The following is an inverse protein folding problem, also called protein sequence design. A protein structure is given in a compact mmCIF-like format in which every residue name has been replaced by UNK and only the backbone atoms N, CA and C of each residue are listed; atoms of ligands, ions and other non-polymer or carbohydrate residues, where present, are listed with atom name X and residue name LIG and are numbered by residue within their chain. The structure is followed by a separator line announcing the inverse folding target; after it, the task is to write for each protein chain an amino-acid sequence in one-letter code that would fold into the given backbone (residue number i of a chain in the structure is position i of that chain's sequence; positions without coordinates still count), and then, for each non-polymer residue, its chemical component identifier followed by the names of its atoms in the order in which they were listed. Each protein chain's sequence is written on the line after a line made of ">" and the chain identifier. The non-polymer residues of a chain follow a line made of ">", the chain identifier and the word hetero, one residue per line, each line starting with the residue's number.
data_IF_394146092257
#
_entry.id   IF_394146092257
#
_cell.length_a   1.000
_cell.length_b   1.000
_cell.length_c   1.000
_cell.angle_alpha   90.00
_cell.angle_beta   90.00
_cell.angle_gamma   90.00
#
_symmetry.space_group_name_H-M   'P 1'
#
loop_
_entity.id
_entity.type
_entity.pdbx_description
1 polymer ?
#
# COMPACT_ATOMS: atom_id res chain seq x y z
N UNK A 1 7.15 23.57 -23.65
CA UNK A 1 6.49 22.59 -22.01
C UNK A 1 7.63 21.91 -21.77
N UNK A 2 7.35 21.34 -20.49
CA UNK A 2 7.98 21.30 -19.52
C UNK A 2 7.82 19.66 -20.06
N UNK A 3 9.04 19.26 -20.16
CA UNK A 3 9.11 17.71 -20.51
C UNK A 3 9.49 16.96 -19.23
N UNK A 4 8.53 16.24 -19.24
CA UNK A 4 8.43 15.22 -17.73
C UNK A 4 9.65 14.03 -18.31
N UNK A 5 9.86 13.18 -16.92
CA UNK A 5 11.10 12.41 -16.99
C UNK A 5 10.64 11.10 -17.81
N UNK A 6 11.62 10.54 -18.21
CA UNK A 6 11.67 9.37 -19.39
C UNK A 6 11.18 8.66 -18.28
N UNK A 7 11.09 8.27 -16.89
CA UNK A 7 9.90 7.52 -15.78
C UNK A 7 9.02 7.58 -15.94
N UNK A 8 8.51 9.01 -16.08
CA UNK A 8 7.04 9.55 -15.89
C UNK A 8 6.50 8.76 -17.04
N UNK A 9 7.39 9.70 -18.36
CA UNK A 9 6.79 9.01 -19.55
C UNK A 9 6.44 7.45 -19.69
N UNK A 10 6.84 6.97 -19.43
CA UNK A 10 7.18 4.95 -19.44
C UNK A 10 5.83 4.55 -18.70
N UNK A 11 5.03 5.39 -17.65
CA UNK A 11 4.33 4.88 -17.05
C UNK A 11 3.10 4.82 -17.67
N UNK A 12 2.00 3.65 -17.30
CA UNK A 12 0.63 3.67 -17.85
C UNK A 12 0.02 4.24 -16.88
N UNK A 13 -1.34 4.25 -17.21
CA UNK A 13 -2.30 5.33 -16.19
C UNK A 13 -2.84 3.95 -15.53
N UNK A 14 -2.93 4.09 -14.18
CA UNK A 14 -3.50 2.86 -13.68
C UNK A 14 -5.37 2.64 -14.14
N UNK A 15 -5.29 1.48 -15.25
CA UNK A 15 -6.74 0.94 -15.39
C UNK A 15 -7.49 0.67 -13.92
N UNK A 16 -7.18 0.31 -12.64
CA UNK A 16 -7.81 0.40 -11.51
C UNK A 16 -8.40 1.94 -11.59
N UNK A 17 -7.84 3.01 -11.65
CA UNK A 17 -8.18 4.16 -11.16
C UNK A 17 -9.32 5.06 -12.57
N UNK A 18 -8.77 4.50 -13.64
CA UNK A 18 -9.40 4.59 -14.81
C UNK A 18 -10.93 3.94 -15.35
N UNK A 19 -11.11 2.82 -14.67
CA UNK A 19 -12.14 1.85 -14.63
C UNK A 19 -13.66 2.27 -13.38
N UNK A 20 -12.66 2.80 -12.36
CA UNK A 20 -13.30 3.56 -11.03
C UNK A 20 -14.22 5.08 -11.72
N UNK A 21 -13.02 5.31 -11.81
CA UNK A 21 -13.88 7.14 -12.55
C UNK A 21 -15.07 6.70 -13.29
N UNK A 22 -14.62 5.79 -14.79
CA UNK A 22 -15.71 5.59 -15.91
C UNK A 22 -16.68 5.26 -15.14
N UNK A 23 -16.99 4.08 -13.81
CA UNK A 23 -18.19 3.81 -13.10
C UNK A 23 -18.95 4.70 -12.70
N UNK A 24 -17.94 5.83 -11.54
CA UNK A 24 -18.81 6.81 -11.70
C UNK A 24 -19.27 7.59 -12.36
N UNK A 25 -18.59 8.00 -13.30
CA UNK A 25 -19.71 8.95 -14.41
C UNK A 25 -20.58 8.26 -14.89
N UNK A 26 -20.42 6.92 -14.72
CA UNK A 26 -21.73 6.00 -15.62
C UNK A 26 -23.03 6.18 -14.30
N UNK A 27 -22.68 6.10 -13.15
CA UNK A 27 -23.32 6.48 -12.12
C UNK A 27 -24.18 7.88 -11.92
N UNK A 28 -23.16 8.56 -11.94
CA UNK A 28 -23.88 9.94 -12.25
C UNK A 28 -24.45 10.50 -13.23
N UNK A 29 -24.54 9.51 -14.70
CA UNK A 29 -25.49 9.88 -15.17
C UNK A 29 -27.07 9.32 -14.97
N UNK A 30 -27.44 8.34 -14.20
CA UNK A 30 -28.29 7.61 -13.52
C UNK A 30 -28.37 5.96 -13.98
N UNK A 31 -27.05 5.73 -14.12
CA UNK A 31 -26.80 4.05 -14.84
C UNK A 31 -26.24 3.20 -13.71
N UNK A 32 -27.43 2.12 -13.22
CA UNK A 32 -27.27 1.23 -12.59
C UNK A 32 -26.11 0.53 -12.94
N UNK A 33 -24.75 0.83 -11.84
CA UNK A 33 -23.56 0.33 -12.44
C UNK A 33 -23.18 -1.17 -11.32
N UNK A 34 -22.63 -2.04 -11.86
CA UNK A 34 -22.21 -2.77 -10.63
C UNK A 34 -20.49 -2.50 -10.57
N UNK A 35 -20.12 -2.44 -9.57
CA UNK A 35 -18.37 -2.06 -9.58
C UNK A 35 -17.67 -2.69 -8.81
N UNK A 36 -16.74 -3.50 -10.04
CA UNK A 36 -15.92 -4.53 -9.37
C UNK A 36 -14.47 -4.45 -9.76
N UNK A 37 -14.30 -2.87 -9.72
CA UNK A 37 -13.19 -2.43 -10.54
C UNK A 37 -11.66 -2.34 -9.33
N UNK A 38 -12.11 -2.11 -7.66
CA UNK A 38 -11.30 -2.27 -6.90
C UNK A 38 -12.25 -2.74 -5.43
N UNK A 39 -11.48 -3.40 -4.86
CA UNK A 39 -11.60 -4.32 -4.07
C UNK A 39 -11.88 -3.68 -2.56
N UNK A 40 -12.83 -3.36 -2.11
CA UNK A 40 -13.05 -2.07 -0.66
C UNK A 40 -13.59 -3.36 0.33
N UNK A 41 -13.21 -3.01 1.65
CA UNK A 41 -13.87 -3.67 2.47
C UNK A 41 -15.64 -3.26 2.63
N UNK A 42 -16.29 -3.73 2.72
CA UNK A 42 -17.93 -3.34 3.11
C UNK A 42 -18.31 -2.68 4.64
N UNK A 43 -17.09 -3.46 5.24
CA UNK A 43 -17.43 -3.08 6.77
C UNK A 43 -17.23 -2.31 7.30
N UNK A 44 -17.35 -0.86 8.08
CA UNK A 44 -16.64 0.03 8.48
C UNK A 44 -15.41 -0.46 9.90
N UNK A 45 -14.81 0.86 9.94
CA UNK A 45 -13.49 0.26 10.70
C UNK A 45 -14.34 0.03 12.47
N UNK A 46 -13.61 -0.98 12.91
CA UNK A 46 -14.25 -0.98 14.15
C UNK A 46 -14.33 0.10 14.99
N UNK A 47 -15.19 0.28 16.02
CA UNK A 47 -15.57 1.12 16.67
C UNK A 47 -14.04 1.66 17.79
N UNK A 48 -13.58 0.40 18.10
CA UNK A 48 -12.36 0.74 19.32
C UNK A 48 -11.25 1.01 19.05
N UNK A 49 -11.01 0.65 17.78
CA UNK A 49 -9.93 1.23 16.88
C UNK A 49 -10.18 3.08 16.51
N UNK A 50 -11.21 3.34 16.06
CA UNK A 50 -11.46 4.08 15.72
C UNK A 50 -11.58 5.15 17.46
N UNK A 51 -12.19 4.91 17.98
CA UNK A 51 -11.72 5.55 19.56
C UNK A 51 -10.15 5.86 19.83
N UNK A 52 -9.05 4.48 19.79
CA UNK A 52 -7.63 4.71 19.63
C UNK A 52 -6.77 5.64 18.97
N UNK A 53 -8.12 5.77 17.89
CA UNK A 53 -7.08 6.53 16.78
C UNK A 53 -7.34 8.23 17.15
N UNK A 54 -8.90 8.51 17.81
CA UNK A 54 -9.24 9.57 18.40
C UNK A 54 -8.14 10.00 19.54
N UNK A 55 -8.30 9.37 20.40
CA UNK A 55 -7.67 8.85 21.77
C UNK A 55 -6.13 9.80 21.18
N UNK A 56 -4.84 9.08 20.28
CA UNK A 56 -3.90 9.35 19.72
C UNK A 56 -3.79 10.70 19.50
N UNK A 57 -4.84 11.27 18.68
CA UNK A 57 -5.29 12.41 17.91
C UNK A 57 -5.16 13.61 19.52
N UNK A 58 -5.69 13.55 20.24
CA UNK A 58 -6.27 13.98 21.85
C UNK A 58 -4.50 13.88 22.47
N UNK A 59 -3.61 13.51 22.31
CA UNK A 59 -2.49 12.85 23.21
C UNK A 59 -1.47 13.41 22.05
N UNK A 60 -1.55 13.85 21.27
CA UNK A 60 -0.67 15.00 20.12
C UNK A 60 0.22 13.54 19.83
N UNK A 61 0.13 12.59 18.92
CA UNK A 61 0.41 11.49 17.91
C UNK A 61 0.86 12.02 16.87
N UNK A 62 1.32 13.63 16.86
CA UNK A 62 0.96 14.24 15.67
C UNK A 62 2.44 14.63 15.09
N UNK A 63 3.61 13.81 16.00
CA UNK A 63 4.65 14.40 15.52
C UNK A 63 6.05 13.39 14.88
N UNK A 64 6.87 13.35 14.47
CA UNK A 64 7.76 12.73 12.98
C UNK A 64 7.61 11.57 14.41
N UNK A 65 7.63 10.27 13.44
CA UNK A 65 7.65 9.03 13.68
C UNK A 65 8.71 8.40 14.07
N UNK A 66 9.44 7.60 14.47
CA UNK A 66 10.72 6.62 14.48
C UNK A 66 10.96 6.20 12.86
N UNK A 67 11.44 5.97 11.98
CA UNK A 67 11.50 5.66 10.96
C UNK A 67 11.04 4.78 10.38
N UNK A 68 11.24 3.01 11.15
CA UNK A 68 10.64 2.26 11.15
C UNK A 68 9.35 1.61 11.83
N UNK A 69 8.76 3.14 12.23
CA UNK A 69 7.70 2.93 13.07
C UNK A 69 7.95 3.32 14.99
N UNK A 70 6.82 3.36 15.39
CA UNK A 70 6.71 3.26 17.06
C UNK A 70 7.12 2.18 17.40
N UNK A 71 7.90 1.88 18.18
CA UNK A 71 8.58 0.52 18.79
C UNK A 71 7.02 0.04 19.58
N UNK A 72 6.28 0.32 20.35
CA UNK A 72 4.89 0.26 20.80
C UNK A 72 4.12 -0.80 19.56
N UNK A 73 4.04 -0.34 18.27
CA UNK A 73 3.77 -0.99 17.26
C UNK A 73 4.44 -2.11 16.88
N UNK A 74 5.78 -1.88 16.23
CA UNK A 74 6.44 -3.06 16.05
C UNK A 74 6.58 -3.90 17.11
N UNK A 75 6.92 -3.71 18.43
CA UNK A 75 6.53 -5.37 19.34
C UNK A 75 5.49 -5.63 19.40
N UNK A 76 3.96 -5.05 19.20
CA UNK A 76 2.72 -5.56 18.31
C UNK A 76 2.37 -6.86 17.85
N UNK A 77 2.94 -5.87 16.34
CA UNK A 77 3.33 -6.85 15.22
C UNK A 77 3.98 -8.23 15.48
N UNK A 78 5.38 -7.94 16.22
CA UNK A 78 6.28 -9.37 16.70
C UNK A 78 5.40 -10.16 17.27
N UNK A 79 4.17 -9.27 18.63
CA UNK A 79 3.56 -10.63 19.23
C UNK A 79 2.51 -11.09 18.39
N UNK A 80 2.00 -10.34 17.85
CA UNK A 80 0.97 -11.32 16.13
C UNK A 80 1.62 -11.98 15.55
N UNK A 81 2.89 -11.90 15.02
CA UNK A 81 3.55 -12.45 14.04
C UNK A 81 3.86 -14.15 14.93
N UNK A 82 3.86 -14.12 16.32
CA UNK A 82 4.60 -15.17 17.08
C UNK A 82 2.98 -16.28 17.64
N UNK A 83 2.32 -15.39 18.17
CA UNK A 83 0.79 -15.87 18.49
C UNK A 83 0.16 -15.83 17.16
N UNK A 84 -0.01 -15.79 16.15
CA UNK A 84 -1.19 -16.11 15.06
C UNK A 84 -0.34 -17.00 14.12
N UNK A 85 1.22 -16.51 13.55
CA UNK A 85 1.67 -17.30 12.33
C UNK A 85 2.60 -18.34 12.46
N UNK A 86 3.06 -18.39 14.29
CA UNK A 86 4.22 -18.78 14.41
C UNK A 86 5.44 -18.73 14.18
N UNK A 87 5.78 -17.41 13.74
CA UNK A 87 6.97 -16.66 13.13
C UNK A 87 7.80 -15.81 14.19
N UNK A 88 8.64 -15.97 14.63
CA UNK A 88 9.65 -15.20 15.33
C UNK A 88 10.83 -14.13 14.78
N UNK A 89 10.88 -13.26 15.22
CA UNK A 89 10.97 -11.70 14.92
C UNK A 89 11.12 -11.01 15.91
N UNK A 90 12.35 -10.18 15.64
CA UNK A 90 12.40 -9.25 16.57
C UNK A 90 11.95 -7.53 15.91
N UNK A 91 12.08 -6.75 17.37
CA UNK A 91 11.31 -5.57 16.85
C UNK A 91 12.21 -4.77 15.81
N UNK A 92 13.70 -5.25 15.82
CA UNK A 92 14.24 -5.04 14.69
C UNK A 92 14.30 -5.14 13.23
N UNK A 93 13.62 -6.14 12.79
CA UNK A 93 13.52 -6.99 11.81
C UNK A 93 12.10 -6.24 11.30
N UNK A 94 11.47 -5.70 12.23
CA UNK A 94 9.97 -5.10 11.46
C UNK A 94 10.26 -3.65 11.55
N UNK A 95 9.60 -3.34 10.09
CA UNK A 95 9.77 -1.71 9.78
C UNK A 95 8.35 -1.54 9.15
N UNK A 96 7.19 -0.75 9.43
CA UNK A 96 6.16 0.06 9.07
C UNK A 96 5.70 0.99 8.18
N UNK A 97 5.04 0.33 7.16
CA UNK A 97 4.66 1.23 6.47
C UNK A 97 3.70 1.73 6.50
N UNK A 98 3.06 2.62 5.00
CA UNK A 98 1.89 3.46 5.21
C UNK A 98 1.06 2.53 3.64
N UNK A 99 0.79 1.04 3.80
CA UNK A 99 -0.02 0.26 3.74
C UNK A 99 0.95 -1.08 2.86
N UNK A 100 0.85 -2.14 2.32
CA UNK A 100 1.43 -3.32 2.24
C UNK A 100 2.31 -2.63 0.35
N UNK A 101 1.38 -1.80 -0.38
CA UNK A 101 1.94 -1.26 -1.47
C UNK A 101 3.10 -0.60 -1.85
N UNK A 102 3.21 0.42 -0.41
CA UNK A 102 4.55 0.69 -0.13
C UNK A 102 5.72 -0.12 0.39
N UNK A 103 5.39 -1.24 1.25
CA UNK A 103 6.51 -2.01 1.73
C UNK A 103 7.20 -2.81 0.47
N UNK A 104 6.09 -3.30 -0.51
CA UNK A 104 7.05 -4.37 -1.41
C UNK A 104 7.72 -3.57 -2.37
N UNK A 105 7.26 -1.80 -2.78
CA UNK A 105 7.99 -0.65 -3.30
C UNK A 105 9.15 -0.85 -2.68
N UNK A 106 9.15 -0.07 -1.46
CA UNK A 106 10.42 -0.67 -0.65
C UNK A 106 11.28 -1.51 -1.05
N UNK A 107 11.01 -2.73 -0.75
CA UNK A 107 11.19 -4.22 -1.03
C UNK A 107 12.51 -3.85 -2.65
N UNK A 108 11.26 -3.99 -3.77
CA UNK A 108 12.17 -4.04 -4.80
C UNK A 108 13.00 -3.00 -4.62
N UNK A 109 12.93 -1.69 -4.83
CA UNK A 109 14.34 -1.16 -4.59
C UNK A 109 15.25 -1.20 -4.03
N UNK A 110 15.00 -1.91 -2.60
CA UNK A 110 16.26 -2.04 -1.74
C UNK A 110 16.77 -3.57 -2.09
N UNK A 111 16.25 -4.61 -2.70
CA UNK A 111 16.57 -5.54 -3.16
C UNK A 111 17.23 -5.84 -4.92
N UNK A 112 16.56 -5.13 -6.06
CA UNK A 112 16.49 -5.00 -7.34
C UNK A 112 17.30 -4.06 -7.79
N UNK A 113 18.28 -4.80 -8.98
CA UNK A 113 18.97 -3.59 -9.81
C UNK A 113 18.55 -3.34 -11.18
N UNK A 114 18.65 -2.01 -11.99
CA UNK A 114 18.94 -2.13 -13.60
C UNK A 114 19.13 -3.43 -14.21
N UNK A 115 18.35 -3.99 -14.56
CA UNK A 115 19.14 -4.99 -15.63
C UNK A 115 18.63 -7.13 -14.59
N UNK A 116 17.82 -6.74 -13.66
CA UNK A 116 17.93 -8.12 -12.42
C UNK A 116 16.24 -8.55 -12.80
N UNK A 117 16.21 -9.73 -12.77
CA UNK A 117 14.72 -10.21 -13.05
C UNK A 117 13.82 -10.36 -11.95
N UNK A 118 12.54 -10.12 -11.99
CA UNK A 118 11.21 -10.39 -10.75
C UNK A 118 10.46 -10.85 -11.74
N UNK A 119 10.57 -12.10 -10.56
CA UNK A 119 8.79 -12.98 -11.51
C UNK A 119 7.75 -12.75 -10.40
N UNK A 120 7.14 -12.31 -11.66
CA UNK A 120 5.81 -11.66 -10.75
C UNK A 120 4.68 -12.99 -11.40
N UNK A 121 4.22 -13.66 -10.39
CA UNK A 121 3.10 -14.91 -10.72
C UNK A 121 1.64 -14.69 -10.99
N UNK A 122 1.62 -15.04 -12.65
CA UNK A 122 0.03 -14.99 -12.84
C UNK A 122 -1.15 -15.68 -12.30
N UNK A 123 -2.80 -14.75 -11.63
CA UNK A 123 -2.63 -13.84 -11.79
C UNK A 123 -2.20 -12.71 -10.83
N UNK A 124 -1.83 -11.15 -11.23
CA UNK A 124 -1.00 -10.30 -10.06
C UNK A 124 -1.86 -9.10 -9.97
N UNK A 125 -1.54 -8.73 -9.00
CA UNK A 125 -2.06 -7.21 -8.89
C UNK A 125 -1.38 -6.21 -9.73
N UNK A 126 -2.34 -4.99 -10.20
CA UNK A 126 -1.80 -4.29 -11.65
C UNK A 126 -0.14 -3.23 -11.23
N UNK A 127 -0.35 -3.29 -9.91
CA UNK A 127 0.76 -2.51 -9.49
C UNK A 127 2.20 -2.97 -9.56
N UNK A 128 2.31 -4.45 -9.41
CA UNK A 128 3.60 -5.23 -9.29
C UNK A 128 4.38 -5.05 -10.47
N UNK A 129 3.63 -5.18 -11.88
CA UNK A 129 4.71 -5.21 -12.70
C UNK A 129 5.36 -3.37 -13.06
N UNK A 130 4.13 -2.41 -12.75
CA UNK A 130 4.96 -0.63 -12.65
C UNK A 130 5.51 -0.89 -11.47
N UNK A 131 5.70 -1.41 -10.15
CA UNK A 131 6.86 -1.01 -8.79
C UNK A 131 8.18 -2.06 -10.19
N UNK A 132 7.86 -3.17 -10.33
CA UNK A 132 9.52 -3.20 -10.85
C UNK A 132 10.14 -2.44 -11.71
N UNK A 133 9.20 -1.76 -12.77
CA UNK A 133 9.49 -1.13 -14.04
C UNK A 133 10.09 0.49 -13.44
N UNK A 134 9.55 0.85 -12.38
CA UNK A 134 9.95 1.72 -11.28
C UNK A 134 11.26 1.95 -10.66
N UNK A 135 11.98 0.61 -10.46
CA UNK A 135 12.91 -0.26 -9.71
C UNK A 135 13.91 0.00 -10.13
N UNK A 136 13.66 -0.28 -12.14
CA UNK A 136 15.01 -0.77 -12.81
C UNK A 136 15.29 0.37 -13.64
N UNK A 137 14.77 1.61 -13.38
CA UNK A 137 15.02 2.65 -14.50
C UNK A 137 16.31 3.82 -13.48
#
# INVERSE_FOLDING_TARGET
>A
MTQVSDRLASLSPSATLAMSQKSGELKAQGIDVINLSVGEPDFNTPDFIKEAAKKAIDDNFSRYSPVAGYPALRNAIVAKLKNENGLEYTAGQISCANGAKQSVCNTVMVLVNPGDEVIIPAPFWVSYPEIDRKSVV
#
